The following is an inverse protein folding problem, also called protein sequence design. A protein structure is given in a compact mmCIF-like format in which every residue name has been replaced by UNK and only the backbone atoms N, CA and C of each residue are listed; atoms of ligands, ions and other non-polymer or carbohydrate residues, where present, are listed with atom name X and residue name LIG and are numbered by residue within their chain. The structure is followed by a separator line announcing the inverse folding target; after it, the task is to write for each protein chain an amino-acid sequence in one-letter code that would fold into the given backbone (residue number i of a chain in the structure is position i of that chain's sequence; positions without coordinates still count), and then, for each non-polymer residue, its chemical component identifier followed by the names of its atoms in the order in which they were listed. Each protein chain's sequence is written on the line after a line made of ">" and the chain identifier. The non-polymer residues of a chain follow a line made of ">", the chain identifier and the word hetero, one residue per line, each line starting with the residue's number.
data_IF_768559938914
#
_entry.id   IF_768559938914
#
_cell.length_a   1.000
_cell.length_b   1.000
_cell.length_c   1.000
_cell.angle_alpha   90.00
_cell.angle_beta   90.00
_cell.angle_gamma   90.00
#
_symmetry.space_group_name_H-M   'P 1'
#
loop_
_entity.id
_entity.type
_entity.pdbx_description
1 polymer ?
#
# COMPACT_ATOMS: atom_id res chain seq x y z
N UNK A 1 -9.77 5.29 -14.87
CA UNK A 1 -8.94 4.17 -14.78
C UNK A 1 -7.31 4.87 -13.96
N UNK A 2 -7.24 4.24 -12.71
CA UNK A 2 -6.48 4.41 -11.77
C UNK A 2 -4.69 3.28 -12.30
N UNK A 3 -3.73 4.44 -12.54
CA UNK A 3 -2.60 3.90 -13.07
C UNK A 3 -1.37 4.30 -11.61
N UNK A 4 -0.53 3.19 -11.72
CA UNK A 4 0.62 3.02 -10.14
C UNK A 4 0.70 4.11 -10.20
N UNK A 5 1.57 5.42 -11.26
CA UNK A 5 2.03 6.26 -11.12
C UNK A 5 1.80 7.55 -10.86
N UNK A 6 -0.09 7.24 -10.62
CA UNK A 6 -0.91 8.29 -10.02
C UNK A 6 -0.99 8.39 -8.64
N UNK A 7 -1.04 7.04 -7.95
CA UNK A 7 -0.91 6.87 -7.13
C UNK A 7 0.59 7.10 -6.04
N UNK A 8 1.67 7.00 -6.49
CA UNK A 8 3.12 7.19 -5.82
C UNK A 8 3.50 8.10 -5.63
N UNK A 9 3.42 8.48 -4.54
CA UNK A 9 3.64 9.68 -3.27
C UNK A 9 2.31 10.20 -3.02
N UNK A 10 1.46 9.74 -3.13
CA UNK A 10 0.14 10.09 -2.51
C UNK A 10 -0.20 9.84 -0.74
N UNK A 11 -0.64 10.47 -0.36
CA UNK A 11 -0.85 10.23 1.16
C UNK A 11 -1.37 8.83 1.17
N UNK A 12 -0.99 8.34 2.36
CA UNK A 12 -1.74 7.12 3.52
C UNK A 12 -2.08 7.76 4.77
N UNK A 13 -3.58 7.50 4.57
CA UNK A 13 -4.05 8.23 5.88
C UNK A 13 -4.96 6.41 6.69
N UNK A 14 -4.91 7.05 8.18
CA UNK A 14 -5.50 5.98 8.69
C UNK A 14 -7.19 6.39 8.99
N UNK A 15 -7.57 5.32 9.78
CA UNK A 15 -9.31 5.68 9.56
C UNK A 15 -9.46 7.12 10.49
N UNK A 16 -8.77 7.33 11.08
CA UNK A 16 -8.84 9.24 11.66
C UNK A 16 -9.23 10.14 10.75
N UNK A 17 -8.21 10.06 9.89
CA UNK A 17 -8.12 11.00 8.54
C UNK A 17 -6.60 11.49 8.95
N UNK A 18 -5.85 10.63 10.03
CA UNK A 18 -3.95 11.09 10.52
C UNK A 18 -3.50 10.73 9.01
N UNK A 19 -2.50 11.51 8.35
CA UNK A 19 -1.54 11.05 7.25
C UNK A 19 -0.33 10.44 8.22
N UNK A 20 -0.36 8.94 8.07
CA UNK A 20 0.56 8.00 8.18
C UNK A 20 2.42 7.53 7.28
N UNK A 21 1.66 8.07 6.54
CA UNK A 21 2.63 8.07 5.22
C UNK A 21 2.37 8.36 3.90
N UNK A 22 3.31 8.35 2.84
CA UNK A 22 3.30 8.36 1.50
C UNK A 22 3.31 6.96 0.62
N UNK A 23 2.85 6.81 -0.23
CA UNK A 23 2.93 5.31 -1.34
C UNK A 23 3.89 5.17 -1.83
N UNK A 24 4.55 4.36 -1.60
CA UNK A 24 6.38 4.16 -2.31
C UNK A 24 6.16 3.18 -3.43
N UNK A 25 4.97 1.91 -3.30
CA UNK A 25 5.20 0.97 -3.96
C UNK A 25 3.46 0.17 -4.04
N UNK A 26 3.24 -1.33 -4.74
CA UNK A 26 1.84 -1.94 -4.65
C UNK A 26 2.83 -3.05 -4.96
N UNK A 27 2.38 -4.26 -4.16
CA UNK A 27 3.13 -5.92 -4.57
C UNK A 27 1.57 -6.68 -5.15
N UNK A 28 2.23 -7.36 -5.92
CA UNK A 28 0.77 -7.71 -6.57
C UNK A 28 1.47 -9.60 -6.51
N UNK A 29 0.02 -10.69 -6.86
CA UNK A 29 0.65 -11.92 -6.12
C UNK A 29 1.34 -12.64 -8.03
N UNK A 30 1.92 -13.42 -7.66
CA UNK A 30 2.08 -13.38 -9.30
C UNK A 30 1.82 -15.02 -9.49
N UNK A 31 1.35 -15.77 -8.86
CA UNK A 31 0.60 -17.04 -8.81
C UNK A 31 -0.39 -17.43 -8.89
N UNK A 32 -1.10 -16.38 -9.49
CA UNK A 32 -2.64 -16.10 -9.94
C UNK A 32 -3.19 -16.20 -11.78
N UNK A 33 -4.01 -16.44 -11.91
CA UNK A 33 -4.37 -16.42 -13.39
C UNK A 33 -4.65 -14.62 -13.66
N UNK A 34 -5.18 -14.53 -12.58
CA UNK A 34 -5.29 -12.89 -12.74
C UNK A 34 -4.65 -12.18 -11.29
N UNK A 35 -3.54 -11.33 -11.83
CA UNK A 35 -2.80 -10.80 -10.83
C UNK A 35 -3.63 -10.08 -10.16
N UNK A 36 -3.45 -9.94 -8.98
CA UNK A 36 -4.25 -8.64 -7.87
C UNK A 36 -3.52 -8.20 -6.92
N UNK A 37 -3.77 -7.19 -6.29
CA UNK A 37 -3.00 -6.32 -5.68
C UNK A 37 -3.14 -7.16 -4.28
N UNK A 38 -1.81 -7.23 -3.56
CA UNK A 38 -1.94 -7.98 -2.35
C UNK A 38 -1.21 -7.15 -1.33
N UNK A 39 -0.59 -6.41 -1.30
CA UNK A 39 0.16 -5.37 -0.05
C UNK A 39 0.94 -4.29 -0.77
N UNK A 40 -0.10 -3.30 0.27
CA UNK A 40 0.68 -1.55 0.20
C UNK A 40 1.88 -1.34 0.70
N UNK A 41 3.19 -0.89 -0.28
CA UNK A 41 4.31 -0.16 0.34
C UNK A 41 4.50 1.39 0.65
N UNK A 42 4.62 1.73 2.06
CA UNK A 42 4.44 3.15 1.87
C UNK A 42 5.72 3.56 2.64
N UNK A 43 5.84 4.91 2.39
CA UNK A 43 7.33 5.41 3.47
C UNK A 43 6.97 6.37 4.44
N UNK A 44 6.65 5.93 6.15
CA UNK A 44 6.48 6.10 7.27
C UNK A 44 7.14 7.93 7.20
N UNK A 45 7.45 8.40 8.35
CA UNK A 45 8.54 9.34 9.33
C UNK A 45 9.75 9.08 8.52
N UNK A 46 10.72 10.12 8.48
CA UNK A 46 11.89 9.80 8.25
C UNK A 46 12.38 8.58 7.12
N UNK A 47 11.25 9.08 5.92
CA UNK A 47 11.03 8.07 5.17
C UNK A 47 11.22 6.30 4.91
N UNK A 48 11.05 6.22 6.37
CA UNK A 48 10.96 4.57 6.82
C UNK A 48 10.02 3.87 5.97
N UNK A 49 10.47 2.47 5.36
CA UNK A 49 9.48 1.91 4.42
C UNK A 49 8.55 0.81 5.84
N UNK A 50 7.42 0.48 5.35
CA UNK A 50 6.51 -0.18 5.82
C UNK A 50 5.65 -0.87 4.53
N UNK A 51 5.27 -2.11 5.04
CA UNK A 51 4.43 -3.17 3.91
C UNK A 51 3.30 -3.45 4.84
N UNK A 52 2.12 -3.53 4.11
CA UNK A 52 0.53 -3.89 5.23
C UNK A 52 -0.14 -4.49 3.99
N UNK A 53 -1.19 -5.61 4.44
CA UNK A 53 -1.87 -6.26 3.56
C UNK A 53 -2.94 -5.16 2.91
N UNK A 54 -3.27 -5.23 1.70
CA UNK A 54 -4.36 -4.45 0.84
C UNK A 54 -5.35 -5.44 1.11
N UNK A 55 -5.69 -6.37 1.38
CA UNK A 55 -7.26 -6.80 1.42
C UNK A 55 -7.40 -6.01 2.74
N UNK A 56 -6.42 -6.37 3.64
CA UNK A 56 -6.87 -6.04 5.03
C UNK A 56 -6.79 -4.73 5.47
N UNK A 57 -6.30 -3.98 5.32
CA UNK A 57 -6.59 -2.68 5.90
C UNK A 57 -6.71 -1.44 4.76
N UNK A 58 -6.56 -1.45 3.57
CA UNK A 58 -6.93 -0.69 2.36
C UNK A 58 -8.86 -0.73 1.99
N UNK A 59 -9.14 0.22 2.88
CA UNK A 59 -10.91 1.28 2.79
C UNK A 59 -11.10 1.32 1.56
N UNK A 60 -10.53 2.46 1.45
CA UNK A 60 -10.98 3.59 0.39
C UNK A 60 -9.31 3.58 -0.54
N UNK A 61 -9.33 4.20 -1.61
CA UNK A 61 -8.37 4.62 -2.71
C UNK A 61 -8.79 5.00 -3.84
N UNK A 62 -7.99 6.11 -3.71
CA UNK A 62 -8.16 6.77 -5.65
C UNK A 62 -7.19 7.58 -6.39
N UNK A 63 -6.92 8.62 -7.01
CA UNK A 63 -5.92 9.45 -7.24
C UNK A 63 -4.91 10.22 -6.47
N UNK A 64 -6.15 10.76 -5.07
CA UNK A 64 -5.80 11.47 -4.31
C UNK A 64 -4.77 10.94 -2.83
N UNK A 65 -5.21 9.39 -2.82
CA UNK A 65 -4.41 8.80 -1.85
C UNK A 65 -5.04 7.47 -1.33
N UNK A 66 -4.91 7.09 -0.49
CA UNK A 66 -5.21 5.68 0.40
C UNK A 66 -6.07 5.80 2.15
N UNK A 67 -6.91 5.44 1.63
CA UNK A 67 -7.38 5.10 3.68
C UNK A 67 -7.55 4.35 4.03
N UNK A 68 -7.13 3.66 4.84
CA UNK A 68 -6.86 2.62 6.16
C UNK A 68 -8.09 2.28 6.97
N UNK A 69 -8.65 1.26 7.18
CA UNK A 69 -9.75 0.96 7.90
C UNK A 69 -9.89 1.17 9.36
N UNK A 70 -8.42 1.13 9.67
CA UNK A 70 -8.40 1.16 11.20
C UNK A 70 -7.06 2.08 11.44
N UNK A 71 -6.98 2.32 12.97
CA UNK A 71 -5.90 3.74 13.08
C UNK A 71 -4.70 3.12 13.21
N UNK A 72 -3.48 3.93 12.98
CA UNK A 72 -2.53 3.79 13.01
C UNK A 72 -1.96 2.76 14.20
N UNK A 73 -2.30 2.64 15.60
CA UNK A 73 -1.72 1.79 16.52
C UNK A 73 -2.03 0.09 16.33
N UNK A 74 -3.22 0.30 15.62
CA UNK A 74 -3.17 -1.24 15.31
C UNK A 74 -3.68 -2.48 13.86
N UNK A 75 -2.39 -1.46 13.40
CA UNK A 75 -1.79 -1.47 11.87
C UNK A 75 -0.69 -2.86 11.81
N UNK A 76 -1.23 -3.87 11.36
CA UNK A 76 0.33 -5.01 11.38
C UNK A 76 1.48 -4.98 10.39
N UNK A 77 2.44 -4.81 10.21
CA UNK A 77 3.30 -4.74 9.11
C UNK A 77 3.39 -6.32 8.40
N UNK A 78 3.88 -6.15 7.15
CA UNK A 78 3.67 -7.59 6.47
C UNK A 78 5.24 -7.71 5.96
N UNK A 79 5.75 -8.69 5.35
CA UNK A 79 7.23 -8.34 4.61
C UNK A 79 6.22 -8.95 2.96
N UNK A 80 7.15 -8.58 1.92
CA UNK A 80 7.48 -9.41 1.11
C UNK A 80 7.36 -10.79 0.46
N UNK A 81 5.94 -11.62 0.58
CA UNK A 81 6.12 -12.72 -0.09
C UNK A 81 6.77 -13.65 -0.80
N UNK A 82 7.15 -14.97 -1.32
CA UNK A 82 8.17 -15.45 -2.44
C UNK A 82 6.63 -15.18 -3.90
N UNK A 83 5.58 -15.01 -3.65
CA UNK A 83 4.79 -15.08 -4.91
C UNK A 83 3.97 -13.69 -5.28
N UNK A 84 4.81 -12.67 -4.28
CA UNK A 84 4.83 -11.36 -4.65
C UNK A 84 5.56 -10.09 -4.93
N UNK A 85 5.89 -9.27 -6.10
CA UNK A 85 6.59 -8.59 -6.89
C UNK A 85 6.02 -7.33 -6.65
N UNK A 86 6.85 -5.83 -6.59
CA UNK A 86 6.83 -4.77 -6.63
C UNK A 86 6.82 -4.08 -7.59
N UNK A 87 5.42 -3.59 -7.85
CA UNK A 87 5.02 -3.11 -9.13
C UNK A 87 6.32 -1.99 -9.29
N UNK A 88 6.64 -0.81 -8.42
CA UNK A 88 7.50 0.07 -9.10
C UNK A 88 8.63 -0.42 -9.38
N UNK A 89 9.28 -1.06 -8.14
CA UNK A 89 10.69 -1.37 -7.92
C UNK A 89 11.02 -2.52 -8.96
N UNK A 90 10.20 -3.20 -9.91
CA UNK A 90 10.48 -4.44 -10.91
C UNK A 90 10.36 -4.04 -11.99
N UNK A 91 10.18 -2.72 -12.69
CA UNK A 91 9.64 -2.15 -13.57
C UNK A 91 10.92 -1.54 -14.13
#
# INVERSE_FOLDING_TARGET
>A
MLYLSQMLGKPVVDSSGEKIGTISDLAISTGEVFPRITSLAFQGPGKVPFMISWRKYVDEFDDEGIKLSVDSPDIRFSYLQPDEVLLARDL
#
